data_IF_201865749859
#
_entry.id   IF_201865749859
#
_cell.length_a   1.000
_cell.length_b   1.000
_cell.length_c   1.000
_cell.angle_alpha   90.00
_cell.angle_beta   90.00
_cell.angle_gamma   90.00
#
_symmetry.space_group_name_H-M   'P 1'
#
loop_
_entity.id
_entity.type
_entity.pdbx_description
1 polymer ?
#
# COMPACT_ATOMS: atom_id res chain seq x y z
N UNK A 1 7.51 -15.41 2.32
CA UNK A 1 6.62 -15.23 3.35
C UNK A 1 6.32 -13.95 3.83
N UNK A 2 5.08 -13.47 3.92
CA UNK A 2 4.89 -12.06 4.10
C UNK A 2 4.75 -11.71 5.79
N UNK A 3 5.27 -11.87 6.91
CA UNK A 3 5.24 -11.99 7.66
C UNK A 3 4.00 -10.88 8.96
N UNK A 4 3.94 -9.64 8.48
CA UNK A 4 3.19 -8.85 9.18
C UNK A 4 1.69 -8.65 8.26
N UNK A 5 1.05 -9.63 7.89
CA UNK A 5 -0.59 -9.38 7.63
C UNK A 5 -1.26 -8.83 9.06
N UNK A 6 -0.77 -7.75 9.28
CA UNK A 6 -1.28 -7.46 10.64
C UNK A 6 -3.08 -6.71 10.61
N UNK A 7 -4.47 -6.97 10.73
CA UNK A 7 -5.55 -7.52 10.52
C UNK A 7 -5.53 -5.82 10.78
N UNK A 8 -5.16 -4.93 11.82
CA UNK A 8 -5.35 -3.58 12.01
C UNK A 8 -4.90 -2.89 11.19
N UNK A 9 -4.09 -2.96 9.71
CA UNK A 9 -3.37 -2.42 8.80
C UNK A 9 -4.39 -2.61 7.10
N UNK A 10 -4.78 -3.37 7.54
CA UNK A 10 -5.82 -4.28 6.29
C UNK A 10 -7.49 -4.83 6.54
N UNK A 11 -8.34 -3.08 6.81
CA UNK A 11 -9.29 -3.89 7.32
C UNK A 11 -10.26 -4.28 5.94
N UNK A 12 -10.04 -4.33 4.91
CA UNK A 12 -10.60 -4.79 3.48
C UNK A 12 -10.38 -6.45 3.43
N UNK A 13 -9.44 -7.01 3.98
CA UNK A 13 -8.66 -8.10 3.44
C UNK A 13 -9.23 -8.44 4.99
N UNK A 14 -9.22 -8.50 5.81
CA UNK A 14 -9.54 -9.12 6.91
C UNK A 14 -10.26 -10.73 6.85
N UNK A 15 -11.51 -10.60 6.25
CA UNK A 15 -12.39 -11.68 5.64
C UNK A 15 -11.59 -12.33 5.47
N UNK A 16 -10.78 -12.59 4.54
CA UNK A 16 -9.12 -13.61 3.96
C UNK A 16 -8.72 -14.18 4.50
N UNK A 17 -8.03 -12.97 5.82
CA UNK A 17 -7.80 -13.71 6.85
C UNK A 17 -8.06 -14.66 7.81
N UNK A 18 -9.37 -14.48 8.16
CA UNK A 18 -10.00 -15.19 8.99
C UNK A 18 -10.14 -16.18 8.22
N UNK A 19 -10.88 -16.71 6.98
CA UNK A 19 -10.72 -17.87 6.35
C UNK A 19 -9.72 -18.34 5.89
N UNK A 20 -8.29 -18.11 5.94
CA UNK A 20 -7.02 -18.42 6.14
C UNK A 20 -6.58 -19.46 7.00
N UNK A 21 -6.79 -18.24 8.30
CA UNK A 21 -6.66 -19.28 9.83
C UNK A 21 -7.74 -20.21 9.78
N UNK A 22 -9.09 -20.21 9.94
CA UNK A 22 -10.38 -21.09 9.54
C UNK A 22 -9.63 -22.56 8.91
N UNK A 23 -9.22 -22.18 7.20
CA UNK A 23 -8.73 -23.26 6.94
C UNK A 23 -7.71 -23.96 7.37
N UNK A 24 -6.34 -23.44 8.10
CA UNK A 24 -4.76 -23.77 8.33
C UNK A 24 -5.44 -24.74 10.02
N UNK A 25 -6.38 -23.98 10.60
CA UNK A 25 -7.29 -24.57 11.33
C UNK A 25 -7.51 -26.23 11.38
N UNK A 26 -8.43 -25.87 10.50
CA UNK A 26 -9.45 -27.26 10.14
C UNK A 26 -8.42 -28.17 9.28
N UNK A 27 -6.90 -27.53 8.95
CA UNK A 27 -5.82 -28.40 7.83
C UNK A 27 -4.64 -28.66 8.21
N UNK A 28 -4.43 -28.88 9.44
CA UNK A 28 -3.01 -28.57 9.60
C UNK A 28 -1.95 -29.42 8.60
N UNK A 29 -2.62 -30.62 8.50
CA UNK A 29 -1.32 -31.58 7.79
C UNK A 29 -1.66 -31.05 6.04
N UNK A 30 -2.70 -30.62 5.63
CA UNK A 30 -2.93 -29.94 4.13
C UNK A 30 -2.34 -28.83 3.81
N UNK A 31 -1.94 -28.27 5.01
CA UNK A 31 -0.65 -26.85 4.08
C UNK A 31 0.36 -26.89 3.61
N UNK A 32 0.73 -28.25 3.11
CA UNK A 32 1.79 -28.44 2.54
C UNK A 32 1.02 -28.72 0.98
N UNK A 33 -0.47 -29.29 1.15
CA UNK A 33 -1.10 -29.56 -0.11
C UNK A 33 -1.84 -29.33 -0.94
N UNK A 34 -2.12 -27.26 -0.39
CA UNK A 34 -2.31 -26.74 -1.43
C UNK A 34 -3.80 -26.28 -0.98
N UNK A 35 -4.38 -27.13 -0.01
CA UNK A 35 -6.28 -26.97 0.17
C UNK A 35 -6.45 -25.53 0.62
N UNK A 36 -5.61 -24.56 1.38
CA UNK A 36 -5.67 -23.39 1.50
C UNK A 36 -5.09 -22.37 0.43
N UNK A 37 -4.52 -22.66 -0.36
CA UNK A 37 -4.09 -21.56 -1.74
C UNK A 37 -4.77 -20.74 -2.29
N UNK A 38 -6.32 -21.25 -2.76
CA UNK A 38 -7.23 -20.15 -3.01
C UNK A 38 -7.75 -19.18 -2.80
N UNK A 39 -7.79 -19.41 -1.34
CA UNK A 39 -8.16 -18.74 -0.02
C UNK A 39 -6.68 -17.08 0.36
N UNK A 40 -5.19 -17.79 0.24
CA UNK A 40 -3.88 -17.21 0.09
C UNK A 40 -3.99 -16.10 -1.23
N UNK A 41 -4.32 -16.76 -2.19
CA UNK A 41 -4.46 -16.12 -3.34
C UNK A 41 -5.40 -14.98 -3.52
N UNK A 42 -6.98 -14.74 -3.14
CA UNK A 42 -7.58 -14.03 -2.68
C UNK A 42 -7.11 -12.95 -1.91
N UNK A 43 -6.49 -13.55 -0.78
CA UNK A 43 -6.09 -12.85 0.14
C UNK A 43 -5.05 -11.81 -0.79
N UNK A 44 -4.35 -12.45 -1.24
CA UNK A 44 -2.82 -11.74 -2.01
C UNK A 44 -3.75 -10.86 -3.10
N UNK A 45 -4.63 -11.00 -3.70
CA UNK A 45 -5.19 -9.96 -4.45
C UNK A 45 -5.85 -8.82 -3.93
N UNK A 46 -6.24 -8.61 -2.99
CA UNK A 46 -7.17 -8.10 -2.12
C UNK A 46 -5.92 -6.44 -1.23
N UNK A 47 -4.93 -7.20 -0.66
CA UNK A 47 -3.77 -6.48 -0.94
C UNK A 47 -3.34 -5.91 -1.85
N UNK A 48 -3.18 -6.40 -2.77
CA UNK A 48 -2.22 -5.55 -3.95
C UNK A 48 -3.62 -4.36 -4.53
N UNK A 49 -4.69 -4.43 -4.39
CA UNK A 49 -5.69 -3.71 -4.76
C UNK A 49 -5.86 -3.16 -4.07
N UNK A 50 -5.89 -3.17 -2.52
CA UNK A 50 -6.07 -2.39 -1.54
C UNK A 50 -4.35 -1.17 -1.18
N UNK A 51 -3.12 -1.73 -1.86
CA UNK A 51 -2.14 -0.99 -2.28
C UNK A 51 -2.04 0.18 -3.01
N UNK A 52 -2.91 -0.70 -4.10
CA UNK A 52 -3.08 0.07 -5.41
C UNK A 52 -4.05 1.03 -5.13
N UNK A 53 -5.35 1.13 -4.66
CA UNK A 53 -6.01 2.28 -4.45
C UNK A 53 -5.42 3.64 -3.29
N UNK A 54 -4.84 2.89 -2.37
CA UNK A 54 -3.44 4.31 -1.56
C UNK A 54 -2.30 4.71 -2.40
N UNK A 55 -2.28 3.94 -3.71
CA UNK A 55 -1.07 4.17 -4.53
C UNK A 55 -1.66 5.73 -5.59
N UNK A 56 -2.51 5.30 -5.76
CA UNK A 56 -3.26 6.07 -7.17
C UNK A 56 -3.59 7.87 -6.47
N UNK A 57 -3.53 7.92 -5.47
CA UNK A 57 -3.66 9.24 -4.98
C UNK A 57 -2.75 9.98 -4.62
N UNK A 58 -1.51 9.19 -4.55
CA UNK A 58 0.24 9.41 -4.08
C UNK A 58 0.64 9.87 -5.27
N UNK A 59 0.08 8.97 -6.41
CA UNK A 59 0.94 9.29 -7.72
C UNK A 59 0.10 10.60 -8.58
N UNK A 60 -0.93 10.43 -8.09
CA UNK A 60 -1.49 11.63 -8.56
C UNK A 60 -0.68 13.28 -8.59
N UNK A 61 -0.31 13.23 -6.78
CA UNK A 61 0.25 14.01 -6.02
C UNK A 61 1.76 13.73 -6.76
N UNK A 62 2.42 12.96 -7.16
CA UNK A 62 3.64 13.03 -7.44
C UNK A 62 4.00 13.75 -8.95
N UNK A 63 2.82 13.15 -9.82
CA UNK A 63 2.81 14.03 -10.77
C UNK A 63 2.57 15.43 -10.73
N UNK A 64 1.80 15.99 -10.16
CA UNK A 64 1.84 16.94 -9.69
C UNK A 64 2.62 17.99 -8.80
N UNK A 65 3.45 16.79 -7.95
CA UNK A 65 4.52 17.64 -7.42
C UNK A 65 4.95 19.26 -7.80
N UNK A 66 4.71 19.75 -7.17
CA UNK A 66 4.82 21.04 -7.88
C UNK A 66 6.52 21.56 -8.05
N UNK A 67 7.01 21.90 -9.56
CA UNK A 67 8.48 22.47 -9.32
C UNK A 67 8.12 24.07 -8.29
N UNK A 68 7.47 23.81 -6.83
CA UNK A 68 7.00 24.91 -5.83
C UNK A 68 8.64 25.38 -5.48
N UNK A 69 9.72 24.50 -5.47
CA UNK A 69 11.45 24.68 -5.08
C UNK A 69 11.66 25.86 -6.11
N UNK A 70 11.08 26.16 -7.40
CA UNK A 70 11.54 27.21 -8.05
C UNK A 70 11.12 28.37 -8.21
N UNK A 71 9.59 28.48 -7.52
CA UNK A 71 8.95 29.96 -7.83
C UNK A 71 9.57 30.69 -6.20
N UNK A 72 9.89 29.85 -5.03
CA UNK A 72 10.93 30.73 -3.91
C UNK A 72 12.04 31.25 -4.10
N UNK A 73 12.77 30.36 -5.03
CA UNK A 73 13.96 30.52 -5.24
C UNK A 73 14.15 32.05 -6.33
N UNK A 74 12.93 32.09 -7.26
CA UNK A 74 13.18 33.37 -7.65
C UNK A 74 12.64 34.91 -7.06
N UNK A 75 12.02 34.68 -5.92
CA UNK A 75 11.57 35.49 -5.45
C UNK A 75 12.99 36.23 -4.44
N UNK A 76 13.72 35.60 -3.83
CA UNK A 76 14.60 35.78 -3.21
C UNK A 76 15.78 36.30 -4.04
N UNK A 77 16.08 35.72 -5.13
CA UNK A 77 16.72 36.46 -6.33
C UNK A 77 16.79 37.70 -6.76
N UNK A 78 15.07 38.01 -6.83
CA UNK A 78 14.48 39.58 -6.87
C UNK A 78 14.67 40.56 -6.02
N UNK A 79 14.66 39.98 -4.67
CA UNK A 79 14.41 40.50 -3.47
C UNK A 79 16.48 40.89 -3.29
N UNK A 80 17.53 39.91 -3.44
CA UNK A 80 18.63 40.53 -3.56
C UNK A 80 19.15 41.78 -4.56
N UNK A 81 18.68 41.01 -5.88
CA UNK A 81 19.20 42.38 -7.09
C UNK A 81 18.20 43.82 -6.77
N UNK A 82 17.23 43.54 -5.84
CA UNK A 82 16.71 45.19 -5.90
C UNK A 82 17.54 46.25 -4.61
N UNK A 83 18.43 45.43 -3.64
CA UNK A 83 18.91 45.84 -2.92
C UNK A 83 20.72 45.86 -3.23
N UNK A 84 20.98 45.58 -3.92
CA UNK A 84 22.35 45.76 -4.72
C UNK A 84 22.45 46.84 -5.59
#
# INVERSE_FOLDING_TARGET
>A
MHPQLIPEKHPMCGKYMEALVACRKANPFDRFRGACNDITLQLSKCLVEEKQQERAPRQAQSVTGPCKKQQQQQEEVIQEALIA
#
